data_IF_766914914261
#
_entry.id   IF_766914914261
#
_cell.length_a   1.000
_cell.length_b   1.000
_cell.length_c   1.000
_cell.angle_alpha   90.00
_cell.angle_beta   90.00
_cell.angle_gamma   90.00
#
_symmetry.space_group_name_H-M   'P 1'
#
loop_
_entity.id
_entity.type
_entity.pdbx_description
1 polymer ?
#
# COMPACT_ATOMS: atom_id res chain seq x y z
N UNK A 1 -16.51 2.37 10.61
CA UNK A 1 -15.25 2.50 9.96
C UNK A 1 -14.88 1.09 9.51
N UNK A 2 -14.22 0.68 8.24
CA UNK A 2 -14.10 -0.19 7.21
C UNK A 2 -12.33 -0.18 7.70
N UNK A 3 -12.16 -1.54 7.35
CA UNK A 3 -10.56 -2.00 7.03
C UNK A 3 -10.82 -3.01 6.08
N UNK A 4 -9.79 -2.70 5.20
CA UNK A 4 -9.75 -3.82 3.71
C UNK A 4 -8.42 -4.36 3.86
N UNK A 5 -7.96 -5.15 3.61
CA UNK A 5 -6.60 -6.19 3.44
C UNK A 5 -6.43 -6.28 2.11
N UNK A 6 -5.79 -6.24 1.49
CA UNK A 6 -5.47 -6.11 -0.07
C UNK A 6 -3.63 -6.70 -0.38
N UNK A 7 -3.45 -7.55 -1.08
CA UNK A 7 -2.33 -7.90 -1.61
C UNK A 7 -1.75 -6.79 -2.78
N UNK A 8 -2.70 -6.23 -3.45
CA UNK A 8 -2.80 -5.22 -4.56
C UNK A 8 -2.85 -3.59 -4.00
N UNK A 9 -1.51 -2.98 -4.12
CA UNK A 9 -0.73 -1.53 -3.99
C UNK A 9 -1.96 -0.82 -4.57
N UNK A 10 -2.28 -0.48 -5.57
CA UNK A 10 -3.31 0.47 -6.64
C UNK A 10 -4.72 0.07 -5.93
N UNK A 11 -4.92 -0.92 -5.87
CA UNK A 11 -6.08 -1.23 -5.03
C UNK A 11 -6.24 -0.43 -3.66
N UNK A 12 -5.48 -0.58 -2.94
CA UNK A 12 -5.19 0.02 -1.40
C UNK A 12 -5.19 1.77 -1.33
N UNK A 13 -4.72 2.23 -2.82
CA UNK A 13 -4.44 3.58 -2.77
C UNK A 13 -6.01 3.97 -3.45
N UNK A 14 -6.16 3.30 -4.44
CA UNK A 14 -7.97 3.77 -4.90
C UNK A 14 -8.59 3.86 -3.83
N UNK A 15 -8.74 2.99 -2.86
CA UNK A 15 -10.20 2.96 -2.21
C UNK A 15 -9.76 3.75 -0.39
N UNK A 16 -8.46 3.80 0.01
CA UNK A 16 -8.15 4.00 0.99
C UNK A 16 -8.30 5.48 1.47
N UNK A 17 -8.30 5.87 2.54
CA UNK A 17 -8.35 7.54 2.49
C UNK A 17 -6.47 7.35 3.47
N UNK A 18 -6.32 6.00 3.83
CA UNK A 18 -4.72 5.94 4.39
C UNK A 18 -4.24 4.30 4.17
N UNK A 19 -3.14 4.30 3.73
CA UNK A 19 -2.75 2.73 3.80
C UNK A 19 -2.11 2.43 4.76
N UNK A 20 -1.42 1.46 5.03
CA UNK A 20 -1.16 0.67 6.14
C UNK A 20 -0.34 -0.72 5.89
N UNK A 21 0.45 -0.52 5.64
CA UNK A 21 1.67 -1.62 5.66
C UNK A 21 2.44 -2.46 6.52
N UNK A 22 2.04 -3.45 6.55
CA UNK A 22 2.15 -5.05 7.40
C UNK A 22 3.09 -5.28 7.01
N UNK A 23 3.88 -5.81 8.34
CA UNK A 23 5.52 -6.81 8.66
C UNK A 23 4.67 -8.07 8.24
N UNK A 24 5.70 -8.74 7.33
CA UNK A 24 5.35 -9.79 6.78
C UNK A 24 5.92 -11.44 8.32
N UNK A 25 4.78 -12.33 7.78
CA UNK A 25 4.85 -13.31 8.97
C UNK A 25 3.78 -13.20 9.90
N UNK A 26 3.69 -14.19 10.72
CA UNK A 26 3.32 -14.58 11.98
C UNK A 26 2.95 -13.77 13.19
N UNK A 27 4.06 -13.07 13.32
CA UNK A 27 3.80 -11.66 14.13
C UNK A 27 3.89 -10.48 13.59
N UNK A 28 3.13 -10.17 12.63
CA UNK A 28 2.74 -9.15 11.51
C UNK A 28 2.37 -7.93 12.23
N UNK A 29 2.95 -6.43 12.36
CA UNK A 29 2.52 -5.37 12.98
C UNK A 29 2.96 -4.45 11.83
N UNK A 30 1.95 -3.00 12.26
CA UNK A 30 1.93 -2.19 11.68
C UNK A 30 3.71 -1.52 11.65
N UNK A 31 3.81 -1.16 10.46
CA UNK A 31 5.59 -0.69 9.71
C UNK A 31 5.78 0.45 9.42
N UNK A 32 4.46 0.79 8.57
CA UNK A 32 4.57 2.11 7.99
C UNK A 32 2.84 2.43 7.92
N UNK A 33 2.54 3.91 8.10
CA UNK A 33 1.24 4.23 7.37
C UNK A 33 1.67 6.01 6.64
N UNK A 34 0.57 5.39 5.35
CA UNK A 34 0.45 6.87 4.48
C UNK A 34 -1.16 7.27 4.18
N UNK A 35 -1.58 8.99 4.44
CA UNK A 35 -2.46 9.61 4.41
C UNK A 35 -2.53 9.45 2.77
N UNK A 36 -3.82 8.98 2.26
CA UNK A 36 -4.30 9.21 0.57
C UNK A 36 -4.79 10.52 0.30
N UNK A 37 -4.41 11.92 0.22
CA UNK A 37 -4.62 12.63 -0.22
C UNK A 37 -5.17 13.24 -1.36
N UNK A 38 -5.46 11.94 -1.93
CA UNK A 38 -5.97 12.07 -3.68
C UNK A 38 -7.42 12.33 -3.42
N UNK A 39 -8.31 13.91 -4.00
CA UNK A 39 -9.37 13.92 -4.10
C UNK A 39 -10.13 13.00 -4.93
N UNK A 40 -11.54 13.10 -4.05
CA UNK A 40 -12.96 11.87 -4.42
C UNK A 40 -13.79 12.67 -6.11
N UNK A 41 -14.50 11.76 -6.70
CA UNK A 41 -14.50 10.23 -6.52
C UNK A 41 -13.04 10.23 -7.38
N UNK A 42 -12.60 8.85 -6.94
CA UNK A 42 -11.48 8.29 -7.49
C UNK A 42 -11.99 6.94 -8.74
N UNK A 43 -11.27 7.05 -9.99
CA UNK A 43 -11.10 6.37 -11.02
C UNK A 43 -9.94 5.80 -11.17
N UNK A 44 -10.25 4.38 -10.62
CA UNK A 44 -8.68 3.52 -10.37
C UNK A 44 -7.99 3.69 -11.92
N UNK A 45 -8.73 3.44 -13.20
CA UNK A 45 -8.18 3.80 -14.43
C UNK A 45 -6.92 5.12 -14.65
N UNK A 46 -8.19 6.34 -14.31
CA UNK A 46 -7.69 7.29 -14.69
C UNK A 46 -6.51 7.99 -12.87
N UNK A 47 -6.91 7.41 -11.76
CA UNK A 47 -6.17 8.45 -10.53
C UNK A 47 -4.54 7.97 -10.62
N UNK A 48 -4.29 6.73 -11.74
CA UNK A 48 -2.48 6.07 -11.87
C UNK A 48 -1.78 6.74 -12.54
N UNK A 49 -2.40 7.71 -13.30
CA UNK A 49 -1.98 8.98 -14.20
C UNK A 49 -1.51 10.00 -12.96
N UNK A 50 -2.37 10.18 -12.59
CA UNK A 50 -2.23 11.62 -11.39
C UNK A 50 -0.64 11.26 -10.55
N UNK A 51 0.09 12.13 -10.96
CA UNK A 51 1.52 12.18 -10.22
C UNK A 51 1.40 12.23 -8.80
N UNK A 52 0.61 12.51 -8.13
CA UNK A 52 0.59 12.21 -6.34
C UNK A 52 0.15 10.96 -6.51
N UNK A 53 -0.45 9.48 -6.74
CA UNK A 53 -0.91 8.34 -6.86
C UNK A 53 0.53 7.53 -7.58
N UNK A 54 1.15 8.42 -8.10
CA UNK A 54 2.99 7.76 -8.39
C UNK A 54 3.89 7.90 -7.35
N UNK A 55 3.69 9.10 -6.93
CA UNK A 55 4.52 9.19 -5.38
C UNK A 55 3.97 8.34 -4.48
N UNK A 56 2.62 8.32 -3.72
CA UNK A 56 2.04 7.32 -3.28
C UNK A 56 2.52 5.89 -3.35
N UNK A 57 2.53 5.32 -4.62
CA UNK A 57 2.65 4.25 -5.06
C UNK A 57 4.12 4.08 -4.65
N UNK A 58 5.15 4.82 -5.04
CA UNK A 58 6.66 4.84 -5.21
C UNK A 58 7.07 4.39 -3.69
N UNK A 59 6.30 5.80 -2.70
CA UNK A 59 6.77 5.39 -1.23
C UNK A 59 5.88 4.25 -0.92
N UNK A 60 4.92 3.87 -0.53
CA UNK A 60 4.52 2.60 0.22
C UNK A 60 4.99 1.36 -0.82
N UNK A 61 5.22 1.34 -1.85
CA UNK A 61 6.27 -0.07 -2.41
C UNK A 61 7.77 -0.39 -2.35
N UNK A 62 8.64 0.81 -1.77
CA UNK A 62 9.99 1.09 -1.11
C UNK A 62 9.60 1.04 0.04
N UNK A 63 8.77 0.85 1.28
CA UNK A 63 8.09 0.77 2.73
C UNK A 63 8.13 -1.28 2.66
N UNK A 64 7.20 -1.35 1.88
CA UNK A 64 6.88 -3.17 1.39
C UNK A 64 7.63 -3.71 1.07
N UNK A 65 8.69 -3.07 -0.11
CA UNK A 65 9.78 -4.11 -0.48
C UNK A 65 10.97 -4.84 0.41
N UNK A 66 11.01 -4.29 1.02
CA UNK A 66 11.70 -4.90 2.21
C UNK A 66 11.32 -6.51 2.85
N UNK A 67 9.74 -6.03 3.46
CA UNK A 67 9.22 -7.38 3.91
C UNK A 67 8.39 -8.27 3.06
N UNK A 68 8.90 -8.07 1.71
CA UNK A 68 8.50 -8.92 0.87
C UNK A 68 9.71 -10.03 0.48
N UNK A 69 11.11 -9.40 0.49
CA UNK A 69 12.08 -9.92 0.57
C UNK A 69 12.46 -10.95 1.70
N UNK A 70 12.07 -10.27 2.81
CA UNK A 70 11.94 -11.17 4.15
C UNK A 70 11.67 -12.10 4.08
N UNK A 71 10.31 -12.28 3.45
CA UNK A 71 9.23 -13.33 3.00
C UNK A 71 9.46 -14.19 1.95
N UNK A 72 10.32 -13.80 0.90
CA UNK A 72 10.78 -14.77 0.30
C UNK A 72 11.88 -15.94 1.07
N UNK A 73 12.96 -15.24 1.51
CA UNK A 73 13.72 -15.51 2.12
C UNK A 73 13.55 -16.84 3.31
N UNK A 74 12.48 -16.71 3.76
CA UNK A 74 11.63 -17.40 4.73
C UNK A 74 11.38 -18.97 4.17
N UNK A 75 11.02 -18.72 3.20
CA UNK A 75 10.46 -20.17 2.22
C UNK A 75 11.37 -20.87 1.34
N UNK A 76 12.71 -20.71 1.72
CA UNK A 76 14.06 -21.38 1.53
C UNK A 76 14.31 -21.96 2.94
#
# INVERSE_FOLDING_TARGET
AVVMITHDLEEAIALGDRVVVLAAGPCSHVIDSFPVDLARPRDVAEIKLDPRFMDLYRNIWSSLRGEVEKSYERHD
#
